data_IF_817175690951
#
_entry.id   IF_817175690951
#
_cell.length_a   1.000
_cell.length_b   1.000
_cell.length_c   1.000
_cell.angle_alpha   90.00
_cell.angle_beta   90.00
_cell.angle_gamma   90.00
#
_symmetry.space_group_name_H-M   'P 1'
#
loop_
_entity.id
_entity.type
_entity.pdbx_description
1 polymer ?
#
# COMPACT_ATOMS: atom_id res chain seq x y z
N UNK A 1 0.10 5.96 20.65
CA UNK A 1 1.10 5.23 19.27
C UNK A 1 2.14 5.36 20.16
N UNK A 2 3.23 4.30 19.98
CA UNK A 2 4.32 4.45 20.50
C UNK A 2 5.34 5.06 19.41
N UNK A 3 4.63 4.69 18.35
CA UNK A 3 5.42 4.96 16.70
C UNK A 3 5.84 6.11 16.50
N UNK A 4 7.64 6.61 16.42
CA UNK A 4 8.31 7.58 16.01
C UNK A 4 8.15 7.66 14.43
N UNK A 5 7.23 8.31 13.68
CA UNK A 5 6.66 8.00 12.19
C UNK A 5 7.98 8.60 11.58
N UNK A 6 8.08 9.92 11.94
CA UNK A 6 9.08 11.06 10.92
C UNK A 6 10.16 9.80 11.25
N UNK A 7 11.04 9.64 12.32
CA UNK A 7 12.67 8.99 12.66
C UNK A 7 12.08 7.84 11.69
N UNK A 8 11.04 6.76 11.53
CA UNK A 8 11.37 5.69 10.57
C UNK A 8 11.19 6.35 9.41
N UNK A 9 10.72 7.18 8.30
CA UNK A 9 10.66 7.57 7.07
C UNK A 9 12.33 8.14 7.36
N UNK A 10 12.83 9.70 7.85
CA UNK A 10 13.63 9.64 7.64
C UNK A 10 14.89 8.19 7.69
N UNK A 11 15.09 7.30 8.78
CA UNK A 11 15.63 6.31 8.67
C UNK A 11 15.54 5.82 7.29
N UNK A 12 14.59 5.12 7.24
CA UNK A 12 14.40 4.13 6.20
C UNK A 12 14.81 5.01 4.47
N UNK A 13 14.49 6.22 4.32
CA UNK A 13 14.77 6.87 3.03
C UNK A 13 16.42 7.21 2.99
N UNK A 14 16.93 6.50 3.92
CA UNK A 14 18.78 6.73 3.63
C UNK A 14 19.01 5.56 3.07
N UNK A 15 18.20 4.51 3.28
CA UNK A 15 18.66 3.52 2.49
C UNK A 15 18.35 2.99 0.76
N UNK A 16 19.72 2.78 0.23
CA UNK A 16 19.60 2.68 -0.98
C UNK A 16 19.65 1.63 -1.60
N UNK A 17 18.15 1.47 -2.20
CA UNK A 17 17.67 0.54 -2.93
C UNK A 17 18.16 0.55 -4.32
N UNK A 18 19.21 -0.25 -4.30
CA UNK A 18 19.82 -0.01 -5.90
C UNK A 18 20.46 -1.88 -6.60
N UNK A 19 20.29 -1.77 -7.52
CA UNK A 19 20.35 -3.05 -8.40
C UNK A 19 22.15 -3.69 -7.85
N UNK A 20 21.92 -4.75 -7.74
CA UNK A 20 23.87 -5.32 -7.48
C UNK A 20 23.95 -5.80 -9.01
N UNK A 21 25.80 -6.21 -9.09
CA UNK A 21 26.37 -6.79 -10.07
C UNK A 21 25.47 -7.28 -11.27
N UNK A 22 24.39 -7.91 -10.83
CA UNK A 22 23.74 -8.96 -11.42
C UNK A 22 22.09 -8.50 -11.79
N UNK A 23 22.19 -7.06 -11.90
CA UNK A 23 20.99 -6.03 -12.04
C UNK A 23 19.69 -6.51 -11.07
N UNK A 24 19.90 -7.22 -9.75
CA UNK A 24 19.08 -7.68 -8.88
C UNK A 24 18.91 -7.09 -7.70
N UNK A 25 17.75 -6.31 -7.18
CA UNK A 25 17.46 -5.39 -6.26
C UNK A 25 16.67 -6.39 -4.96
N UNK A 26 17.85 -6.36 -4.13
CA UNK A 26 17.71 -7.11 -3.03
C UNK A 26 17.77 -6.33 -1.92
N UNK A 27 16.28 -6.49 -1.31
CA UNK A 27 16.25 -5.39 0.15
C UNK A 27 15.17 -5.57 0.79
N UNK A 28 14.94 -5.74 2.04
CA UNK A 28 13.74 -6.04 2.95
C UNK A 28 13.05 -7.25 3.13
N UNK A 29 14.34 -8.60 2.65
CA UNK A 29 13.80 -9.83 2.19
C UNK A 29 12.99 -10.20 1.24
N UNK A 30 13.07 -9.01 0.22
CA UNK A 30 12.70 -9.24 -1.08
C UNK A 30 12.91 -8.96 -2.32
N UNK A 31 12.64 -9.45 -3.49
CA UNK A 31 13.15 -8.47 -5.05
C UNK A 31 12.09 -7.70 -5.03
N UNK A 32 12.45 -6.75 -5.30
CA UNK A 32 11.88 -5.59 -6.22
C UNK A 32 12.57 -4.73 -7.65
N UNK A 33 11.38 -4.33 -8.57
CA UNK A 33 11.53 -3.65 -9.20
C UNK A 33 11.66 -2.20 -8.93
N UNK A 34 12.29 -1.17 -10.05
CA UNK A 34 12.19 0.10 -9.76
C UNK A 34 11.87 0.86 -11.26
N UNK A 35 10.53 0.87 -11.08
CA UNK A 35 9.48 1.39 -12.82
C UNK A 35 8.98 2.57 -12.10
N UNK A 36 9.44 3.39 -13.25
CA UNK A 36 8.58 5.00 -13.84
C UNK A 36 6.71 4.90 -13.23
N UNK A 37 6.29 5.78 -12.67
CA UNK A 37 4.95 5.48 -12.19
C UNK A 37 4.15 5.72 -13.29
N UNK A 38 4.86 6.08 -14.29
CA UNK A 38 3.64 6.30 -15.31
C UNK A 38 3.60 4.81 -16.49
N UNK A 39 4.39 4.07 -16.01
CA UNK A 39 4.59 2.29 -16.41
C UNK A 39 3.15 2.04 -15.50
N UNK A 40 3.26 2.18 -13.95
CA UNK A 40 2.14 1.06 -13.31
C UNK A 40 0.80 2.06 -13.73
N UNK A 41 0.86 3.18 -13.54
CA UNK A 41 -0.74 4.05 -13.58
C UNK A 41 -1.01 3.56 -15.48
N UNK A 42 -0.23 3.80 -16.22
CA UNK A 42 -0.61 3.72 -17.59
C UNK A 42 -0.69 2.12 -17.80
N UNK A 43 -0.62 1.23 -17.39
CA UNK A 43 -0.56 -0.29 -16.96
C UNK A 43 -2.22 -0.27 -17.06
N UNK A 44 -2.16 0.36 -15.61
CA UNK A 44 -3.80 -0.19 -15.02
C UNK A 44 -5.13 0.93 -16.05
N UNK A 45 -4.72 1.75 -16.12
CA UNK A 45 -5.32 2.45 -17.62
C UNK A 45 -5.65 2.22 -18.63
N UNK A 46 -4.45 1.29 -19.20
CA UNK A 46 -4.87 0.62 -20.83
C UNK A 46 -5.53 -0.71 -20.34
N UNK A 47 -5.32 -1.02 -19.08
CA UNK A 47 -5.99 -2.39 -18.97
C UNK A 47 -7.86 -1.89 -18.64
N UNK A 48 -8.29 -1.34 -17.65
CA UNK A 48 -9.46 -0.54 -17.52
C UNK A 48 -9.99 0.05 -18.59
N UNK A 49 -9.43 0.86 -19.47
CA UNK A 49 -10.06 1.61 -20.68
C UNK A 49 -10.16 0.44 -21.89
N UNK A 50 -9.52 -0.64 -21.69
CA UNK A 50 -10.20 -1.82 -22.64
C UNK A 50 -10.79 -2.79 -22.63
N UNK A 51 -11.46 -3.17 -20.95
CA UNK A 51 -12.57 -3.58 -20.58
C UNK A 51 -14.17 -2.69 -21.33
N UNK A 52 -14.97 -3.94 -21.21
CA UNK A 52 -16.08 -3.67 -21.74
C UNK A 52 -16.79 -3.40 -20.71
N UNK A 53 -18.03 -2.49 -20.48
CA UNK A 53 -19.14 -2.48 -19.45
C UNK A 53 -18.93 -3.24 -18.30
N UNK A 54 -19.35 -4.33 -18.81
CA UNK A 54 -19.75 -5.53 -18.10
C UNK A 54 -18.10 -6.18 -17.23
N UNK A 55 -17.41 -6.26 -17.57
CA UNK A 55 -16.20 -6.81 -17.28
C UNK A 55 -15.05 -5.84 -16.67
N UNK A 56 -15.67 -4.35 -16.72
CA UNK A 56 -14.32 -3.67 -15.75
C UNK A 56 -14.86 -3.98 -13.95
N UNK A 57 -16.09 -4.10 -13.73
CA UNK A 57 -15.36 -4.82 -12.31
C UNK A 57 -14.53 -5.78 -11.56
N UNK A 58 -14.81 -6.47 -12.32
CA UNK A 58 -13.73 -7.70 -12.68
C UNK A 58 -12.43 -7.17 -12.75
N UNK A 59 -12.07 -6.15 -13.37
CA UNK A 59 -10.69 -6.10 -13.87
C UNK A 59 -10.14 -5.24 -13.10
N UNK A 60 -11.07 -4.23 -12.65
CA UNK A 60 -10.82 -3.14 -11.27
C UNK A 60 -10.80 -4.10 -9.84
N UNK A 61 -10.92 -4.98 -9.60
CA UNK A 61 -10.76 -5.78 -8.37
C UNK A 61 -9.35 -6.81 -8.59
N UNK A 62 -9.66 -7.52 -9.63
CA UNK A 62 -8.17 -7.88 -9.87
C UNK A 62 -6.63 -7.00 -10.10
N UNK A 63 -6.99 -5.92 -10.28
CA UNK A 63 -5.76 -5.15 -9.94
C UNK A 63 -5.93 -4.94 -8.52
N UNK A 64 -6.92 -4.47 -7.91
CA UNK A 64 -7.18 -4.40 -6.49
C UNK A 64 -6.41 -5.73 -5.44
N UNK A 65 -6.92 -6.79 -6.37
CA UNK A 65 -6.68 -8.11 -6.02
C UNK A 65 -4.84 -7.78 -6.14
N UNK A 66 -4.25 -7.70 -6.68
CA UNK A 66 -2.76 -7.86 -7.21
C UNK A 66 -2.41 -7.25 -6.70
N UNK A 67 -2.67 -5.77 -6.12
CA UNK A 67 -2.28 -4.94 -4.92
C UNK A 67 -2.36 -5.54 -3.48
N UNK A 68 -3.04 -6.27 -2.93
CA UNK A 68 -3.31 -7.10 -1.93
C UNK A 68 -2.29 -7.91 -1.60
N UNK A 69 -2.69 -9.13 -2.68
CA UNK A 69 -0.91 -9.97 -2.57
C UNK A 69 0.37 -9.00 -2.60
N UNK A 70 0.13 -8.42 -3.19
CA UNK A 70 1.99 -7.99 -3.20
C UNK A 70 2.30 -7.27 -2.32
N UNK A 71 0.75 -6.55 -1.49
CA UNK A 71 0.96 -6.01 0.04
C UNK A 71 1.02 -6.92 1.09
N UNK A 72 0.52 -7.96 1.01
CA UNK A 72 0.79 -9.24 2.09
C UNK A 72 1.91 -9.94 1.67
N UNK A 73 2.32 -9.77 0.80
CA UNK A 73 3.39 -10.99 0.90
C UNK A 73 5.26 -9.91 0.71
N UNK A 74 4.79 -9.06 0.79
CA UNK A 74 5.64 -7.94 0.25
C UNK A 74 6.03 -7.33 2.05
N UNK A 75 4.85 -6.84 1.95
CA UNK A 75 4.62 -6.43 3.67
C UNK A 75 5.51 -7.75 4.88
N UNK A 76 4.88 -8.37 4.79
CA UNK A 76 5.79 -9.97 5.38
C UNK A 76 6.84 -9.40 5.26
N UNK A 77 7.44 -10.00 3.94
CA UNK A 77 8.89 -9.71 3.91
C UNK A 77 9.05 -8.14 4.28
N UNK A 78 9.04 -7.07 4.09
CA UNK A 78 9.58 -6.10 5.24
C UNK A 78 9.39 -6.38 6.48
N UNK A 79 8.36 -6.74 7.02
CA UNK A 79 8.11 -6.78 8.63
C UNK A 79 8.49 -7.70 9.52
N UNK A 80 9.66 -8.82 8.48
CA UNK A 80 10.33 -9.69 9.18
C UNK A 80 11.55 -9.23 8.83
N UNK A 81 12.11 -7.95 8.22
CA UNK A 81 13.28 -7.56 7.16
C UNK A 81 14.06 -7.06 8.61
N UNK A 82 15.84 -7.06 8.19
CA UNK A 82 16.73 -6.80 9.49
C UNK A 82 16.57 -5.17 9.26
N UNK A 83 16.06 -4.64 8.15
CA UNK A 83 15.75 -3.26 8.13
C UNK A 83 14.71 -2.82 9.07
N UNK A 84 13.64 -3.17 8.99
CA UNK A 84 12.18 -3.55 10.23
C UNK A 84 13.09 -3.68 10.85
N UNK A 85 13.63 -4.64 11.38
CA UNK A 85 13.98 -5.02 13.12
C UNK A 85 14.97 -3.78 13.62
N UNK A 86 16.01 -3.35 12.62
CA UNK A 86 16.95 -2.37 13.02
C UNK A 86 16.21 -0.77 13.41
N UNK A 87 14.90 -0.48 12.44
CA UNK A 87 14.49 0.78 12.41
C UNK A 87 13.03 0.80 13.62
N UNK A 88 12.27 -0.15 12.83
CA UNK A 88 10.56 0.06 13.29
C UNK A 88 10.38 -0.80 14.41
N UNK A 89 10.50 -2.45 14.59
CA UNK A 89 10.61 -3.27 15.61
C UNK A 89 11.04 -2.95 17.19
N UNK A 90 11.72 -2.29 17.32
CA UNK A 90 12.26 -1.02 18.62
C UNK A 90 10.95 -0.65 19.61
N UNK A 91 10.22 -0.20 18.43
CA UNK A 91 9.26 0.96 18.57
C UNK A 91 8.08 0.10 18.93
N UNK A 92 7.81 -1.09 18.26
CA UNK A 92 6.22 -1.76 18.14
C UNK A 92 6.04 -2.46 19.63
N UNK A 93 4.90 -2.13 20.20
CA UNK A 93 4.26 -2.64 21.37
C UNK A 93 3.14 -3.22 20.74
N UNK A 94 2.33 -3.22 20.03
CA UNK A 94 1.27 -3.20 20.03
C UNK A 94 0.93 -3.30 18.18
N UNK A 95 -0.29 -4.51 17.40
CA UNK A 95 -0.30 -4.41 16.19
C UNK A 95 -0.82 -3.17 15.77
N UNK A 96 -1.12 -1.84 16.32
CA UNK A 96 -1.16 -0.59 15.78
C UNK A 96 -0.47 0.05 15.72
N UNK A 97 0.92 -0.83 16.80
CA UNK A 97 2.16 0.38 16.71
C UNK A 97 2.72 -0.25 14.90
N UNK A 98 2.75 -1.36 15.59
CA UNK A 98 3.18 -2.42 13.76
C UNK A 98 2.43 -1.84 12.54
N UNK A 99 1.39 -1.93 12.85
CA UNK A 99 0.57 -1.31 11.36
C UNK A 99 0.95 0.48 11.29
N UNK A 100 0.84 1.22 11.96
CA UNK A 100 1.43 2.67 11.76
C UNK A 100 3.22 2.79 11.48
N UNK A 101 3.77 1.66 11.83
CA UNK A 101 5.36 1.79 10.96
C UNK A 101 4.63 1.13 9.61
N UNK A 102 3.82 0.35 9.61
CA UNK A 102 3.57 -0.35 7.78
C UNK A 102 3.57 1.09 7.46
N UNK A 103 2.73 1.58 7.35
CA UNK A 103 2.08 2.83 6.93
C UNK A 103 3.47 3.53 7.03
N UNK A 104 4.52 3.79 7.51
CA UNK A 104 5.59 4.83 7.89
C UNK A 104 6.11 4.24 6.96
N UNK A 105 6.76 2.63 6.37
CA UNK A 105 7.21 2.17 5.37
C UNK A 105 6.40 2.78 4.03
N UNK A 106 5.54 2.40 3.48
CA UNK A 106 4.81 2.93 3.02
C UNK A 106 5.27 4.28 2.26
N UNK A 107 4.83 5.48 2.65
CA UNK A 107 5.77 6.42 2.80
C UNK A 107 7.18 7.03 2.67
N UNK A 108 8.53 6.24 3.11
CA UNK A 108 9.66 5.85 2.94
C UNK A 108 9.78 5.65 1.65
N UNK A 109 8.89 4.58 0.60
CA UNK A 109 9.18 3.91 -0.83
C UNK A 109 8.14 4.89 -1.55
N UNK A 110 8.12 5.55 -0.89
CA UNK A 110 7.27 6.59 -2.01
C UNK A 110 5.54 6.46 -2.62
N UNK A 111 5.53 5.31 -1.99
CA UNK A 111 3.94 4.76 -2.20
C UNK A 111 2.63 6.11 -2.21
N UNK A 112 2.60 6.22 -0.87
CA UNK A 112 2.01 7.25 -0.66
C UNK A 112 2.31 7.68 0.58
N UNK A 113 1.80 9.27 0.96
CA UNK A 113 2.15 10.38 1.93
C UNK A 113 0.85 10.21 2.57
N UNK A 114 0.99 9.16 3.64
CA UNK A 114 -0.50 9.01 4.21
C UNK A 114 -0.71 8.92 5.53
N UNK A 115 -1.80 8.99 6.79
CA UNK A 115 -2.06 8.61 7.64
C UNK A 115 -3.34 8.03 7.99
N UNK A 116 -2.98 7.24 9.12
CA UNK A 116 -4.01 6.55 9.70
C UNK A 116 -5.12 7.34 10.41
N UNK A 117 -6.07 7.87 10.40
CA UNK A 117 -7.46 9.09 10.96
C UNK A 117 -8.12 8.54 11.59
N UNK A 118 -8.75 7.40 11.51
CA UNK A 118 -9.63 6.65 12.39
C UNK A 118 -9.16 4.84 12.61
N UNK A 119 -9.17 4.25 13.79
CA UNK A 119 -9.13 2.74 13.71
C UNK A 119 -9.45 2.17 15.05
N UNK A 120 -10.80 1.09 14.71
CA UNK A 120 -10.98 0.38 15.33
C UNK A 120 -10.18 -1.18 15.48
N UNK A 121 -9.88 -1.50 16.30
CA UNK A 121 -8.99 -2.62 16.16
C UNK A 121 -9.49 -3.75 15.36
N UNK A 122 -8.67 -4.76 14.88
CA UNK A 122 -9.16 -5.56 14.34
C UNK A 122 -10.44 -5.62 12.97
N UNK A 123 -11.45 -4.26 13.10
CA UNK A 123 -12.37 -4.24 12.88
C UNK A 123 -12.31 -2.84 11.55
N UNK A 124 -11.90 -1.91 11.54
CA UNK A 124 -12.38 -0.87 10.62
C UNK A 124 -11.06 0.32 10.88
N UNK A 125 -10.50 0.48 9.92
CA UNK A 125 -9.50 1.47 9.65
C UNK A 125 -10.23 2.63 8.28
N UNK A 126 -9.57 4.10 8.58
CA UNK A 126 -9.98 5.27 7.48
C UNK A 126 -8.35 5.63 7.70
N UNK A 127 -8.28 5.72 6.07
CA UNK A 127 -6.53 6.44 5.53
C UNK A 127 -7.16 7.46 5.11
N UNK A 128 -6.29 8.32 5.39
CA UNK A 128 -5.91 9.32 4.17
C UNK A 128 -4.65 9.66 3.57
N UNK A 129 -4.70 9.72 2.30
CA UNK A 129 -3.25 9.95 1.26
C UNK A 129 -3.40 11.18 0.99
N UNK A 130 -2.73 12.27 1.22
CA UNK A 130 -2.09 13.47 0.99
C UNK A 130 -1.55 13.99 -0.73
N UNK A 131 -0.85 12.00 -0.94
CA UNK A 131 -0.49 12.41 -1.72
C UNK A 131 -0.20 10.75 -2.56
N UNK A 132 0.05 10.20 -3.04
CA UNK A 132 -0.04 8.78 -3.55
C UNK A 132 0.22 8.55 -5.71
N UNK A 133 0.81 8.01 -5.93
CA UNK A 133 1.81 7.81 -7.54
C UNK A 133 0.40 7.68 -8.12
N UNK A 134 -0.74 6.66 -7.47
CA UNK A 134 -1.90 6.44 -8.59
C UNK A 134 -2.77 7.46 -8.97
N UNK A 135 -2.55 8.85 -7.90
CA UNK A 135 -3.60 9.65 -8.68
C UNK A 135 -3.05 10.58 -9.62
N UNK A 136 -1.52 10.35 -10.20
CA UNK A 136 -0.75 11.12 -10.94
C UNK A 136 -1.36 10.55 -12.39
N UNK A 137 -2.63 9.76 -12.54
CA UNK A 137 -3.11 9.27 -13.52
C UNK A 137 -3.80 10.44 -14.33
N UNK A 138 -4.67 11.71 -13.61
CA UNK A 138 -4.89 12.07 -14.38
C UNK A 138 -3.82 13.45 -14.36
N UNK A 139 -3.67 13.93 -15.86
CA UNK A 139 -2.76 15.16 -15.90
C UNK A 139 -3.37 16.21 -16.62
N UNK A 140 -4.90 16.48 -16.80
CA UNK A 140 -6.01 17.28 -16.85
C UNK A 140 -7.05 16.93 -17.00
N UNK A 141 -7.59 17.68 -15.75
CA UNK A 141 -9.38 18.68 -15.13
C UNK A 141 -8.83 17.23 -14.41
N UNK A 142 -10.31 16.42 -13.97
CA UNK A 142 -10.88 15.40 -13.23
C UNK A 142 -10.89 13.79 -13.75
N UNK A 143 -11.02 12.78 -12.90
CA UNK A 143 -11.60 11.22 -13.35
C UNK A 143 -12.79 11.26 -12.74
N UNK A 144 -13.80 10.77 -13.28
CA UNK A 144 -15.08 9.73 -12.16
C UNK A 144 -14.54 8.78 -11.76
N UNK A 145 -13.41 8.21 -12.16
CA UNK A 145 -13.32 6.59 -11.68
C UNK A 145 -12.14 7.04 -10.69
N UNK A 146 -12.38 6.12 -9.31
CA UNK A 146 -11.47 5.91 -8.30
C UNK A 146 -9.83 5.31 -8.86
N UNK A 147 -8.97 5.48 -9.03
CA UNK A 147 -8.01 4.69 -9.36
C UNK A 147 -6.71 4.05 -8.81
N UNK A 148 -6.72 4.21 -7.34
CA UNK A 148 -5.75 4.01 -6.77
C UNK A 148 -5.98 2.53 -6.18
N UNK A 149 -5.81 1.49 -7.04
CA UNK A 149 -6.43 0.32 -7.21
C UNK A 149 -5.00 -0.07 -6.11
N UNK A 150 -3.81 -0.23 -6.35
CA UNK A 150 -2.71 -0.45 -5.33
C UNK A 150 -3.00 -0.48 -3.78
N UNK A 151 -2.91 0.88 -3.96
CA UNK A 151 -3.30 1.83 -2.39
C UNK A 151 -4.07 1.10 -1.73
N UNK A 152 -5.54 0.79 -1.95
CA UNK A 152 -6.50 -0.48 -1.42
C UNK A 152 -6.47 -1.52 -1.22
N UNK A 153 -4.84 -1.93 -2.21
CA UNK A 153 -5.17 -3.40 -1.83
C UNK A 153 -3.88 -3.46 -0.76
N UNK A 154 -3.02 -2.66 -0.64
CA UNK A 154 -2.06 -2.21 0.21
C UNK A 154 -2.74 -2.06 1.74
N UNK A 155 -4.07 -1.27 1.75
CA UNK A 155 -4.04 -0.62 3.29
C UNK A 155 -4.90 -2.57 3.45
N UNK A 156 -5.89 -2.92 2.81
CA UNK A 156 -6.37 -4.16 3.27
C UNK A 156 -5.04 -5.03 3.86
N UNK A 157 -4.42 -5.46 3.13
CA UNK A 157 -3.35 -6.40 3.39
C UNK A 157 -2.30 -6.07 4.69
N UNK A 158 -1.96 -4.69 4.42
CA UNK A 158 -1.35 -4.60 6.04
C UNK A 158 -2.40 -4.84 7.35
N UNK A 159 -3.74 -4.32 6.97
CA UNK A 159 -4.63 -4.89 8.35
C UNK A 159 -4.47 -6.13 8.51
N UNK A 160 -4.62 -6.56 7.75
CA UNK A 160 -4.31 -8.14 7.76
C UNK A 160 -3.09 -8.79 8.73
N UNK A 161 -2.40 -8.55 7.94
CA UNK A 161 -0.81 -8.43 8.21
C UNK A 161 -0.80 -8.47 9.85
N UNK A 162 -1.25 -6.70 10.28
CA UNK A 162 -0.75 -6.49 12.13
C UNK A 162 -2.25 -7.18 12.85
N UNK A 163 -3.22 -7.48 12.38
CA UNK A 163 -4.39 -8.03 13.43
C UNK A 163 -4.24 -9.83 12.98
N UNK A 164 -4.14 -10.12 12.14
CA UNK A 164 -4.22 -11.47 11.66
C UNK A 164 -2.73 -12.67 11.49
N UNK A 165 -1.79 -11.57 11.49
CA UNK A 165 -0.53 -12.30 10.90
C UNK A 165 -0.58 -12.85 9.64
N UNK A 166 0.82 -13.16 9.15
CA UNK A 166 0.90 -13.97 8.10
C UNK A 166 0.56 -15.20 7.51
N UNK A 167 0.17 -15.76 6.25
CA UNK A 167 -0.36 -17.11 6.47
C UNK A 167 0.59 -17.67 5.02
N UNK A 168 0.84 -18.33 4.58
CA UNK A 168 1.80 -18.73 4.13
C UNK A 168 0.85 -19.46 2.53
N UNK A 169 -0.14 -20.14 2.72
CA UNK A 169 -1.15 -20.19 1.80
C UNK A 169 -2.11 -19.29 1.26
N UNK A 170 -1.82 -18.45 2.15
CA UNK A 170 -2.83 -16.69 1.77
C UNK A 170 -4.12 -17.02 2.17
N UNK A 171 -4.41 -17.96 3.18
CA UNK A 171 -5.75 -17.85 2.89
C UNK A 171 -6.70 -16.49 4.01
N UNK A 172 -5.86 -15.31 4.28
CA UNK A 172 -5.92 -14.45 5.53
C UNK A 172 -5.71 -13.00 4.69
N UNK A 173 -5.62 -13.52 3.19
CA UNK A 173 -5.35 -12.11 2.40
C UNK A 173 -6.40 -11.29 2.16
N UNK A 174 -7.83 -12.49 2.14
CA UNK A 174 -8.97 -11.38 2.27
C UNK A 174 -9.85 -10.93 3.34
N UNK A 175 -9.18 -11.22 4.73
CA UNK A 175 -9.91 -11.24 5.40
C UNK A 175 -10.08 -9.98 5.51
N UNK A 176 -9.83 -8.50 4.95
CA UNK A 176 -10.10 -7.49 5.32
C UNK A 176 -9.99 -6.98 3.56
N UNK A 177 -11.36 -6.17 3.20
CA UNK A 177 -11.37 -5.55 2.24
C UNK A 177 -11.41 -3.29 2.49
N UNK A 178 -10.55 -3.23 1.25
CA UNK A 178 -10.47 -1.68 1.22
C UNK A 178 -11.46 -0.91 0.09
N UNK A 179 -12.13 0.31 0.64
CA UNK A 179 -13.25 0.95 -0.64
C UNK A 179 -12.70 2.18 -0.64
N UNK A 180 -11.90 2.74 -1.43
CA UNK A 180 -11.67 4.20 -1.87
C UNK A 180 -12.93 5.12 -1.66
N UNK A 181 -13.04 5.84 -0.96
CA UNK A 181 -14.11 7.17 -0.81
C UNK A 181 -13.87 8.49 -1.50
N UNK A 182 -12.57 8.37 -1.42
CA UNK A 182 -12.36 10.08 -2.32
C UNK A 182 -10.55 10.23 -3.02
N UNK A 183 -10.49 10.78 -3.72
CA UNK A 183 -9.66 10.66 -4.67
C UNK A 183 -8.77 11.89 -5.38
N UNK A 184 -7.74 12.37 -5.02
CA UNK A 184 -7.32 13.46 -5.61
C UNK A 184 -7.56 13.40 -7.18
N UNK A 185 -7.14 12.46 -8.22
CA UNK A 185 -7.56 12.01 -9.26
C UNK A 185 -8.71 11.98 -9.40
N UNK A 186 -10.20 12.46 -8.88
CA UNK A 186 -11.45 12.85 -8.56
C UNK A 186 -11.80 14.60 -8.48
N UNK A 187 -10.75 14.76 -8.23
CA UNK A 187 -10.67 16.51 -7.86
C UNK A 187 -10.71 16.74 -5.86
N UNK A 188 -10.55 15.68 -5.53
CA UNK A 188 -10.85 15.73 -3.95
C UNK A 188 -9.19 16.08 -3.03
N UNK A 189 -9.00 17.03 -1.88
CA UNK A 189 -7.99 17.51 -1.50
C UNK A 189 -7.52 15.85 -1.01
N UNK A 190 -7.56 14.91 -0.77
CA UNK A 190 -7.20 13.91 -0.65
C UNK A 190 -7.61 13.02 -0.80
N UNK A 191 -7.13 11.41 -0.64
CA UNK A 191 -7.65 10.14 -1.17
C UNK A 191 -7.68 9.48 0.34
N UNK A 192 -9.16 8.80 0.27
CA UNK A 192 -9.99 8.30 1.33
C UNK A 192 -10.04 7.04 1.42
N UNK A 193 -9.47 6.17 2.01
CA UNK A 193 -9.67 4.91 1.86
C UNK A 193 -10.35 4.37 3.42
N UNK A 194 -11.14 3.39 3.00
CA UNK A 194 -12.09 2.60 4.23
C UNK A 194 -11.82 1.19 4.39
N UNK A 195 -11.12 0.58 5.19
CA UNK A 195 -10.80 -0.61 5.05
C UNK A 195 -11.81 -1.30 6.41
N UNK A 196 -12.35 -2.67 6.14
CA UNK A 196 -13.68 -2.92 6.47
C UNK A 196 -13.02 -4.83 7.07
N UNK A 197 -13.47 -5.30 7.57
CA UNK A 197 -13.63 -6.59 7.96
C UNK A 197 -14.62 -7.39 6.65
N UNK A 198 -13.79 -8.06 6.19
CA UNK A 198 -14.41 -8.83 4.71
C UNK A 198 -15.96 -9.51 5.03
#
# INVERSE_FOLDING_TARGET
MAINRNKIIEDLSQIKVVGNKNGLIESFNVYVNQLPTTFWNGFAERLTMKAPPDLLPSVEYLLVNAGQECGYFTGNGIMTSEEWNAIVAPMVETPEDALAGAFAVLTAFGWAKSEIVELEPGKRMVVRAYDYYESDVVTMGVSSKKSAYMLRGICSAFMSLAYNGFSKDGSKIHDYKCTQVKGIECGDAYGEFIVEKA
#
